data_IF_952859620381
#
_entry.id   IF_952859620381
#
_cell.length_a   1.000
_cell.length_b   1.000
_cell.length_c   1.000
_cell.angle_alpha   90.00
_cell.angle_beta   90.00
_cell.angle_gamma   90.00
#
_symmetry.space_group_name_H-M   'P 1'
#
loop_
_entity.id
_entity.type
_entity.pdbx_description
1 polymer ?
#
# COMPACT_ATOMS: atom_id res chain seq x y z
N UNK A 1 9.77 9.56 -8.60
CA UNK A 1 8.90 8.91 -8.77
C UNK A 1 8.14 8.02 -7.58
N UNK A 2 6.80 7.99 -7.35
CA UNK A 2 6.64 6.69 -6.47
C UNK A 2 6.58 5.18 -6.78
N UNK A 3 6.40 4.74 -8.52
CA UNK A 3 5.68 3.86 -8.77
C UNK A 3 4.30 3.33 -8.38
N UNK A 4 3.62 4.77 -8.21
CA UNK A 4 2.21 3.28 -8.02
C UNK A 4 1.38 3.48 -9.15
N UNK A 5 0.62 2.26 -9.51
CA UNK A 5 0.22 1.99 -10.58
C UNK A 5 -1.15 3.07 -10.67
N UNK A 6 -1.47 3.93 -11.26
CA UNK A 6 -1.96 5.41 -11.26
C UNK A 6 -3.67 4.55 -11.64
N UNK A 7 -3.94 3.48 -12.34
CA UNK A 7 -5.28 2.64 -12.58
C UNK A 7 -5.63 2.09 -11.28
N UNK A 8 -4.88 2.01 -9.70
CA UNK A 8 -4.78 1.45 -8.89
C UNK A 8 -5.33 2.03 -8.12
N UNK A 9 -6.01 2.02 -6.81
CA UNK A 9 -6.52 2.69 -6.10
C UNK A 9 -5.17 2.62 -4.54
N UNK A 10 -5.45 3.56 -3.93
CA UNK A 10 -4.08 3.44 -2.42
C UNK A 10 -4.20 1.82 -2.04
N UNK A 11 -5.54 1.26 -1.71
CA UNK A 11 -5.88 -0.34 -1.29
C UNK A 11 -5.42 -0.85 -2.73
N UNK A 12 -5.56 -1.12 -3.57
CA UNK A 12 -5.06 -2.07 -4.77
C UNK A 12 -3.54 -2.04 -4.75
N UNK A 13 -2.80 -0.30 -4.69
CA UNK A 13 -1.49 -0.29 -4.60
C UNK A 13 -0.70 -1.11 -3.34
N UNK A 14 -1.37 -0.68 -2.06
CA UNK A 14 -0.69 -1.85 -1.15
C UNK A 14 -1.18 -3.54 -1.08
N UNK A 15 -2.01 -3.75 -1.52
CA UNK A 15 -2.49 -5.11 -2.11
C UNK A 15 -1.66 -5.94 -2.98
N UNK A 16 -1.02 -5.30 -3.31
CA UNK A 16 -0.50 -5.59 -4.74
C UNK A 16 0.15 -7.16 -4.34
N UNK A 17 1.45 -6.57 -4.01
CA UNK A 17 2.32 -7.82 -3.02
C UNK A 17 1.84 -8.84 -2.64
N UNK A 18 0.47 -8.52 -1.84
CA UNK A 18 0.10 -10.01 -1.11
C UNK A 18 -0.58 -11.02 -2.26
N UNK A 19 -1.39 -9.99 -2.86
CA UNK A 19 -1.90 -10.55 -4.18
C UNK A 19 -1.17 -11.77 -4.77
N UNK A 20 -0.20 -11.31 -5.37
CA UNK A 20 1.16 -11.93 -6.02
C UNK A 20 1.51 -12.79 -5.45
N UNK A 21 1.75 -12.98 -4.04
CA UNK A 21 1.45 -14.40 -3.32
C UNK A 21 1.24 -15.28 -3.14
N UNK A 22 -0.03 -15.16 -3.63
CA UNK A 22 -1.33 -15.93 -3.12
C UNK A 22 -2.16 -15.76 -2.01
N UNK A 23 -2.00 -15.10 -1.16
CA UNK A 23 -2.13 -14.48 0.01
C UNK A 23 -3.95 -14.51 -0.21
N UNK A 24 -4.88 -15.13 0.74
CA UNK A 24 -5.96 -15.70 0.28
C UNK A 24 -6.89 -13.69 0.67
N UNK A 25 -7.76 -13.72 0.12
CA UNK A 25 -8.50 -12.15 0.29
C UNK A 25 -8.67 -11.72 1.72
N UNK A 26 -9.65 -12.47 2.38
CA UNK A 26 -9.73 -12.91 3.64
C UNK A 26 -8.57 -11.97 4.35
N UNK A 27 -7.63 -12.53 4.15
CA UNK A 27 -6.25 -11.87 4.98
C UNK A 27 -5.81 -10.69 4.49
N UNK A 28 -5.90 -10.60 3.09
CA UNK A 28 -5.09 -9.18 2.66
C UNK A 28 -5.83 -7.91 3.68
N UNK A 29 -7.37 -7.82 3.82
CA UNK A 29 -7.79 -6.63 3.60
C UNK A 29 -7.60 -6.14 5.76
N UNK A 30 -6.96 -6.93 6.34
CA UNK A 30 -6.36 -7.06 7.36
C UNK A 30 -5.31 -6.15 7.71
N UNK A 31 -4.22 -7.14 6.71
CA UNK A 31 -3.02 -6.65 6.94
C UNK A 31 -2.63 -5.20 5.88
N UNK A 32 -3.46 -5.03 5.11
CA UNK A 32 -3.56 -3.66 4.22
C UNK A 32 -4.14 -2.47 5.32
N UNK A 33 -4.86 -2.62 6.18
CA UNK A 33 -5.34 -1.95 7.29
C UNK A 33 -4.37 -1.47 8.15
N UNK A 34 -3.95 -3.07 8.64
CA UNK A 34 -2.88 -2.51 9.71
C UNK A 34 -1.69 -1.14 9.44
N UNK A 35 -0.88 -1.76 8.29
CA UNK A 35 0.10 -0.67 7.86
C UNK A 35 -0.54 0.26 7.43
N UNK A 36 -1.91 0.43 6.70
CA UNK A 36 -2.25 1.90 6.07
C UNK A 36 -2.26 2.85 7.55
N UNK A 37 -2.80 1.76 8.51
CA UNK A 37 -3.17 2.59 10.13
C UNK A 37 -1.76 2.93 10.91
N UNK A 38 -0.35 2.44 10.59
CA UNK A 38 0.57 2.85 10.63
C UNK A 38 1.32 3.86 10.18
N UNK A 39 0.97 4.07 9.15
CA UNK A 39 1.63 5.60 8.33
C UNK A 39 0.33 6.54 7.93
N UNK A 40 -0.68 6.09 8.82
CA UNK A 40 -1.46 7.84 8.97
C UNK A 40 -2.01 7.72 7.60
N UNK A 41 -2.52 6.62 6.46
CA UNK A 41 -3.14 6.79 4.78
C UNK A 41 -4.51 5.64 5.26
N UNK A 42 -5.11 5.45 5.96
CA UNK A 42 -6.56 4.38 6.50
C UNK A 42 -7.47 5.66 5.52
N UNK A 43 -7.89 6.46 5.42
CA UNK A 43 -8.11 7.62 5.08
C UNK A 43 -8.50 8.02 3.88
N UNK A 44 -7.34 7.55 3.52
CA UNK A 44 -7.13 7.50 1.62
C UNK A 44 -7.28 6.19 0.95
N UNK A 45 -7.42 4.91 1.57
CA UNK A 45 -7.10 3.83 0.97
C UNK A 45 -8.16 3.35 -0.80
N UNK A 46 -9.52 4.12 -0.30
CA UNK A 46 -10.32 4.20 -1.61
C UNK A 46 -10.00 4.91 -2.66
N UNK A 47 -8.99 6.20 -2.40
CA UNK A 47 -9.00 7.19 -3.85
C UNK A 47 -7.48 6.28 -4.23
N UNK A 48 -7.61 7.06 -5.94
CA UNK A 48 -6.49 6.93 -6.58
C UNK A 48 -4.98 7.75 -6.26
N UNK A 49 -3.90 7.39 -7.03
CA UNK A 49 -2.78 8.20 -6.74
C UNK A 49 -3.22 9.30 -7.09
N UNK A 50 -3.96 10.08 -8.43
CA UNK A 50 -4.31 11.18 -8.86
C UNK A 50 -4.91 12.13 -7.54
N UNK A 51 -5.39 11.45 -6.83
CA UNK A 51 -6.46 12.22 -6.14
C UNK A 51 -5.70 12.51 -4.56
N UNK A 52 -4.53 11.79 -4.30
CA UNK A 52 -3.72 12.29 -3.02
C UNK A 52 -2.41 13.60 -2.96
N UNK A 53 -2.14 13.60 -2.55
CA UNK A 53 -0.72 14.31 -1.97
C UNK A 53 0.59 13.92 -2.70
N UNK A 54 1.40 14.33 -2.86
CA UNK A 54 3.02 13.82 -2.84
C UNK A 54 3.14 12.93 -1.35
N UNK A 55 3.50 12.92 -0.49
CA UNK A 55 3.91 12.47 0.80
C UNK A 55 3.18 11.56 1.36
N UNK A 56 1.00 11.25 0.55
CA UNK A 56 0.37 10.44 1.15
C UNK A 56 0.86 9.87 -0.17
N UNK A 57 1.54 9.99 -1.23
CA UNK A 57 1.98 8.61 -2.13
C UNK A 57 3.06 7.88 -1.86
N UNK A 58 3.95 8.85 -1.02
CA UNK A 58 5.35 8.85 -0.59
C UNK A 58 5.00 7.05 0.56
N UNK A 59 3.62 7.64 1.24
CA UNK A 59 3.75 6.70 2.10
C UNK A 59 3.20 5.78 2.19
N UNK A 60 2.19 5.51 0.45
CA UNK A 60 1.65 4.69 0.04
C UNK A 60 2.92 3.38 -0.52
N UNK A 61 3.72 3.98 -1.33
CA UNK A 61 4.74 3.26 -1.61
C UNK A 61 5.49 2.57 -0.22
N UNK A 62 6.07 3.21 0.64
CA UNK A 62 6.46 2.65 2.11
C UNK A 62 5.11 1.88 2.28
N UNK A 63 3.99 1.37 2.41
CA UNK A 63 3.09 0.64 2.85
C UNK A 63 2.90 -0.41 1.83
N UNK A 64 3.10 -0.40 0.73
CA UNK A 64 3.15 -1.73 -0.56
C UNK A 64 4.30 -2.17 -0.38
N UNK A 65 5.56 -1.63 0.33
CA UNK A 65 6.95 -2.26 0.49
C UNK A 65 7.01 -3.08 1.90
N UNK A 66 5.98 -2.48 2.91
CA UNK A 66 6.03 -3.09 4.08
C UNK A 66 4.94 -3.66 4.42
N UNK A 67 4.06 -4.10 3.40
CA UNK A 67 2.68 -5.40 3.54
C UNK A 67 2.68 -6.32 3.99
N UNK A 68 3.87 -7.14 2.98
CA UNK A 68 4.18 -8.48 3.37
C UNK A 68 5.30 -8.70 4.09
N UNK A 69 5.58 -8.01 4.90
CA UNK A 69 6.73 -8.03 6.07
C UNK A 69 7.52 -8.17 6.18
N UNK A 70 8.67 -8.20 5.02
CA UNK A 70 9.84 -8.62 4.12
C UNK A 70 10.71 -8.13 5.64
N UNK A 71 11.79 -9.14 5.74
CA UNK A 71 13.09 -9.22 6.32
C UNK A 71 13.69 -8.29 6.07
N UNK A 72 13.97 -7.45 4.96
CA UNK A 72 14.63 -5.93 4.78
C UNK A 72 13.92 -5.36 4.05
N UNK A 73 14.30 -3.93 4.08
CA UNK A 73 13.70 -3.07 2.73
C UNK A 73 14.93 -2.44 2.47
N UNK A 74 14.98 -1.82 1.29
CA UNK A 74 16.06 -1.02 0.90
C UNK A 74 15.39 -0.01 0.45
N UNK A 75 15.55 0.99 0.62
CA UNK A 75 15.04 2.45 0.63
C UNK A 75 15.86 3.33 0.07
N UNK A 76 15.62 4.55 -0.92
CA UNK A 76 16.43 5.66 -1.27
C UNK A 76 15.89 6.73 -1.27
#
# INVERSE_FOLDING_TARGET
DFNLLENLSIYENIALPLSLQGVPSSEITGKVNEVAKKLGITEILTKYPTAVSGGQKQRTAAARALVHNPAIVLAD
#
